data_IF_597507720852
#
_entry.id   IF_597507720852
#
_cell.length_a   1.000
_cell.length_b   1.000
_cell.length_c   1.000
_cell.angle_alpha   90.00
_cell.angle_beta   90.00
_cell.angle_gamma   90.00
#
_symmetry.space_group_name_H-M   'P 1'
#
loop_
_entity.id
_entity.type
_entity.pdbx_description
1 polymer ?
#
# COMPACT_ATOMS: atom_id res chain seq x y z
N UNK A 1 -18.93 -13.49 4.69
CA UNK A 1 -17.88 -12.87 4.07
C UNK A 1 -17.29 -12.39 4.86
N UNK A 2 -15.88 -13.07 5.03
CA UNK A 2 -14.68 -12.36 5.97
C UNK A 2 -14.72 -10.98 5.10
N UNK A 3 -14.97 -9.48 5.83
CA UNK A 3 -14.08 -8.36 5.48
C UNK A 3 -12.46 -8.66 5.53
N UNK A 4 -12.27 -9.16 3.89
CA UNK A 4 -10.80 -9.27 4.15
C UNK A 4 -9.94 -7.95 4.29
N UNK A 5 -9.63 -7.25 5.06
CA UNK A 5 -8.63 -6.28 4.98
C UNK A 5 -7.55 -6.11 3.98
N UNK A 6 -8.24 -5.49 3.11
CA UNK A 6 -7.26 -5.66 1.31
C UNK A 6 -6.51 -4.35 1.60
N UNK A 7 -6.06 -4.06 3.13
CA UNK A 7 -4.33 -3.10 3.08
C UNK A 7 -3.68 -4.00 2.69
N UNK A 8 -2.39 -3.11 2.04
CA UNK A 8 -0.95 -3.71 1.72
C UNK A 8 -0.34 -3.12 0.15
N UNK A 9 0.57 -3.86 0.23
CA UNK A 9 1.39 -3.39 -1.09
C UNK A 9 0.97 -3.82 -2.00
N UNK A 10 1.08 -3.16 -3.19
CA UNK A 10 0.48 -3.51 -4.44
C UNK A 10 1.15 -3.29 -5.64
N UNK A 11 1.30 -4.13 -7.02
CA UNK A 11 2.27 -3.37 -8.10
C UNK A 11 1.20 -2.73 -9.36
N UNK A 12 0.88 -1.97 -8.87
CA UNK A 12 0.26 -1.20 -10.01
C UNK A 12 0.75 -1.26 -11.55
N UNK A 13 -0.02 -1.88 -12.42
CA UNK A 13 0.45 -1.83 -13.79
C UNK A 13 2.42 -1.56 -13.76
N UNK A 14 2.32 -0.31 -14.90
CA UNK A 14 3.63 -0.55 -15.29
C UNK A 14 5.03 0.47 -14.24
N UNK A 15 4.39 0.22 -12.68
CA UNK A 15 5.17 0.87 -11.38
C UNK A 15 6.06 -0.02 -11.22
N UNK A 16 7.39 0.65 -11.04
CA UNK A 16 8.62 0.09 -10.90
C UNK A 16 8.72 0.04 -8.99
N UNK A 17 7.71 0.22 -8.15
CA UNK A 17 7.65 0.26 -6.90
C UNK A 17 6.30 -0.31 -6.65
N UNK A 18 6.28 -0.96 -5.32
CA UNK A 18 4.94 -1.47 -4.39
C UNK A 18 4.27 -0.13 -4.26
N UNK A 19 3.19 0.39 -3.87
CA UNK A 19 2.76 1.04 -3.30
C UNK A 19 1.70 0.46 -2.09
N UNK A 20 2.09 1.59 -1.19
CA UNK A 20 0.28 1.23 -0.25
C UNK A 20 -1.35 1.41 -0.89
N UNK A 21 -2.28 0.68 -0.15
CA UNK A 21 -3.30 0.74 -0.50
C UNK A 21 -3.97 0.47 1.10
N UNK A 22 -4.94 1.38 1.52
CA UNK A 22 -6.13 1.08 2.52
C UNK A 22 -6.66 0.27 2.12
N UNK A 23 -7.08 -0.31 3.69
CA UNK A 23 -8.47 -1.24 3.34
C UNK A 23 -9.83 -0.42 2.90
N UNK A 24 -10.42 -0.59 1.80
CA UNK A 24 -11.22 -0.52 0.75
C UNK A 24 -10.61 0.87 -0.13
N UNK A 25 -9.82 1.49 0.02
CA UNK A 25 -9.03 2.34 -0.75
C UNK A 25 -8.41 1.79 -2.00
N UNK A 26 -9.17 2.41 -3.25
CA UNK A 26 -8.46 1.83 -4.80
C UNK A 26 -7.00 2.81 -5.13
N UNK A 27 -7.20 4.28 -4.37
CA UNK A 27 -5.67 5.00 -4.71
C UNK A 27 -5.09 4.50 -3.34
N UNK A 28 -3.81 4.65 -4.10
CA UNK A 28 -2.46 4.50 -3.18
C UNK A 28 -2.08 5.80 -1.92
N UNK A 29 -1.58 5.35 -0.77
CA UNK A 29 -0.83 6.34 0.08
C UNK A 29 -0.24 7.65 -0.40
N UNK A 30 0.40 7.23 -1.60
CA UNK A 30 1.18 8.56 -2.39
C UNK A 30 0.12 9.24 -3.21
N UNK A 31 -1.37 8.92 -3.48
CA UNK A 31 -1.94 9.44 -4.11
C UNK A 31 -1.89 9.58 -6.19
N UNK A 32 -0.63 8.83 -6.34
CA UNK A 32 -0.38 8.49 -7.72
C UNK A 32 -0.86 7.46 -8.33
N UNK A 33 -1.19 6.24 -7.62
CA UNK A 33 -1.42 5.11 -8.72
C UNK A 33 -3.04 4.29 -7.59
N UNK A 34 -3.49 3.88 -8.92
CA UNK A 34 -5.00 3.00 -7.95
C UNK A 34 -4.49 1.66 -8.54
N UNK A 35 -4.92 0.67 -8.02
CA UNK A 35 -4.94 -0.67 -7.98
C UNK A 35 -5.89 -1.41 -7.26
N UNK A 36 -6.63 -2.60 -7.92
CA UNK A 36 -7.62 -3.58 -7.67
C UNK A 36 -7.49 -4.98 -7.68
N UNK A 37 -5.72 -5.48 -7.67
CA UNK A 37 -5.54 -6.45 -7.53
C UNK A 37 -5.20 -7.01 -6.30
N UNK A 38 -4.93 -8.09 -6.02
CA UNK A 38 -3.76 -8.55 -4.81
C UNK A 38 -3.15 -7.75 -4.53
N UNK A 39 -2.98 -7.59 -2.79
CA UNK A 39 -2.38 -6.64 -2.25
C UNK A 39 -1.78 -7.47 -0.79
N UNK A 40 -0.68 -7.33 -0.72
CA UNK A 40 0.60 -8.07 0.50
C UNK A 40 0.24 -7.57 1.45
N UNK A 41 -0.02 -7.50 2.89
CA UNK A 41 0.39 -6.84 4.20
C UNK A 41 0.97 -7.39 4.67
N UNK A 42 2.54 -7.75 3.94
CA UNK A 42 3.74 -7.59 4.69
C UNK A 42 5.14 -7.03 3.96
N UNK A 43 6.32 -7.59 4.25
CA UNK A 43 7.33 -6.57 3.35
C UNK A 43 7.72 -5.24 3.51
N UNK A 44 7.49 -4.66 4.87
CA UNK A 44 7.21 -3.44 5.42
C UNK A 44 8.41 -2.43 4.58
N UNK A 45 9.81 -2.72 5.29
CA UNK A 45 10.90 -1.87 4.91
C UNK A 45 11.29 -2.83 3.62
N UNK A 46 10.78 -3.45 2.53
CA UNK A 46 11.59 -3.86 1.29
C UNK A 46 11.77 -2.94 0.44
N UNK A 47 13.47 -2.67 -0.06
CA UNK A 47 13.51 -1.60 -0.80
C UNK A 47 12.90 -1.31 -2.36
N UNK A 48 11.96 -2.05 -2.49
CA UNK A 48 11.09 -1.70 -3.91
C UNK A 48 10.20 -1.21 -3.43
N UNK A 49 9.47 -0.77 -2.02
CA UNK A 49 8.20 -0.02 -1.89
C UNK A 49 8.74 1.35 -1.90
N UNK A 50 7.89 2.27 -2.55
CA UNK A 50 7.45 3.40 -2.57
C UNK A 50 7.88 4.10 -1.25
N UNK A 51 8.83 5.03 -1.31
CA UNK A 51 9.24 5.78 -0.52
C UNK A 51 8.48 6.73 0.57
N UNK A 52 7.54 7.06 -0.30
CA UNK A 52 6.06 8.24 0.15
C UNK A 52 5.26 7.03 0.80
N UNK A 53 4.81 6.57 -0.03
CA UNK A 53 4.33 4.91 0.72
C UNK A 53 4.65 4.62 2.27
N UNK A 54 5.94 4.27 2.16
CA UNK A 54 6.74 4.19 3.46
C UNK A 54 6.54 5.26 4.32
N UNK A 55 7.04 5.67 4.51
CA UNK A 55 6.54 7.14 5.35
C UNK A 55 4.99 7.63 5.82
N UNK A 56 4.39 7.89 4.99
CA UNK A 56 3.10 7.50 5.23
C UNK A 56 2.72 6.66 6.40
N UNK A 57 2.34 5.42 5.63
CA UNK A 57 2.13 4.03 6.50
C UNK A 57 3.04 4.58 8.02
N UNK A 58 4.22 4.73 8.10
CA UNK A 58 4.82 4.47 9.48
C UNK A 58 4.07 5.57 10.26
N UNK A 59 3.87 7.16 9.80
CA UNK A 59 2.78 7.82 10.38
C UNK A 59 1.36 7.48 11.12
N UNK A 60 0.75 6.82 10.01
CA UNK A 60 -0.45 6.50 10.21
C UNK A 60 -0.22 5.01 11.24
N UNK A 61 0.46 4.24 11.35
CA UNK A 61 1.12 3.59 12.89
C UNK A 61 1.02 4.05 13.92
N UNK A 62 1.92 5.06 13.86
CA UNK A 62 2.65 6.05 15.29
C UNK A 62 1.44 6.51 15.61
N UNK A 63 0.64 6.95 14.97
CA UNK A 63 -0.91 7.69 15.38
C UNK A 63 -1.94 7.34 15.15
N UNK A 64 -0.99 6.01 16.54
CA UNK A 64 -2.40 4.60 17.45
C UNK A 64 -1.68 4.69 18.79
#
# INVERSE_FOLDING_TARGET
MSNIDNKGWGFPALSKKAHFFNSGEAISLCGKWMFIGIRIDEWHDHPENCAICMKKRKKQEGES
#
